data_IF_167127216915
#
_entry.id   IF_167127216915
#
_cell.length_a   1.000
_cell.length_b   1.000
_cell.length_c   1.000
_cell.angle_alpha   90.00
_cell.angle_beta   90.00
_cell.angle_gamma   90.00
#
_symmetry.space_group_name_H-M   'P 1'
#
loop_
_entity.id
_entity.type
_entity.pdbx_description
1 polymer ?
#
# COMPACT_ATOMS: atom_id res chain seq x y z
N UNK A 1 -6.41 -17.45 10.55
CA UNK A 1 -5.94 -18.17 9.58
C UNK A 1 -4.40 -18.28 9.20
N UNK A 2 -3.11 -19.02 9.26
CA UNK A 2 -1.95 -18.67 8.88
C UNK A 2 -2.02 -18.30 7.11
N UNK A 3 -1.33 -17.15 7.20
CA UNK A 3 -1.14 -16.49 5.89
C UNK A 3 -0.07 -18.05 4.84
N UNK A 4 -0.63 -17.80 3.45
CA UNK A 4 -0.18 -19.07 2.23
C UNK A 4 1.35 -18.95 2.55
N UNK A 5 1.58 -20.49 2.52
CA UNK A 5 3.14 -21.02 2.08
C UNK A 5 3.87 -19.85 1.14
N UNK A 6 4.61 -18.96 1.28
CA UNK A 6 5.15 -17.69 0.68
C UNK A 6 6.49 -18.14 -0.48
N UNK A 7 6.79 -19.06 0.26
CA UNK A 7 8.45 -19.09 0.10
C UNK A 7 9.26 -19.28 -0.90
N UNK A 8 8.28 -20.06 -2.21
CA UNK A 8 8.75 -20.19 -3.88
C UNK A 8 7.77 -19.39 -4.44
N UNK A 9 7.41 -18.13 -3.79
CA UNK A 9 6.71 -16.85 -4.65
C UNK A 9 7.81 -15.94 -4.76
N UNK A 10 7.10 -15.20 -6.11
CA UNK A 10 8.12 -14.28 -6.45
C UNK A 10 8.11 -13.40 -5.74
N UNK A 11 9.12 -12.15 -5.34
CA UNK A 11 9.10 -11.19 -4.65
C UNK A 11 9.95 -9.88 -5.35
N UNK A 12 9.30 -8.69 -4.66
CA UNK A 12 9.56 -6.88 -5.14
C UNK A 12 9.46 -6.24 -3.91
N UNK A 13 10.85 -5.70 -4.13
CA UNK A 13 10.56 -4.41 -3.27
C UNK A 13 10.17 -2.68 -3.77
N UNK A 14 9.38 -2.13 -3.25
CA UNK A 14 8.81 -0.96 -4.04
C UNK A 14 9.35 0.50 -2.43
N UNK A 15 9.84 0.84 -3.20
CA UNK A 15 10.88 2.01 -2.27
C UNK A 15 9.77 3.55 -2.29
N UNK A 16 9.69 3.90 -1.01
CA UNK A 16 9.15 5.01 -0.66
C UNK A 16 9.92 6.16 -1.22
N UNK A 17 9.43 7.34 -1.94
CA UNK A 17 10.03 8.76 -2.21
C UNK A 17 10.34 9.44 -0.94
N UNK A 18 11.31 8.75 -0.21
CA UNK A 18 11.48 9.49 1.11
C UNK A 18 10.56 8.85 2.45
N UNK A 19 10.44 9.65 3.72
CA UNK A 19 9.43 9.30 5.01
C UNK A 19 8.41 8.30 4.51
N UNK A 20 7.95 7.17 5.21
CA UNK A 20 6.86 6.11 4.71
C UNK A 20 5.64 6.07 6.15
N UNK A 21 4.69 6.51 6.28
CA UNK A 21 4.17 6.32 7.62
C UNK A 21 3.14 4.77 7.14
N UNK A 22 3.97 3.45 7.28
CA UNK A 22 3.04 2.46 6.62
C UNK A 22 2.05 2.27 8.21
N UNK A 23 2.16 2.32 9.31
CA UNK A 23 1.21 2.33 10.51
C UNK A 23 -0.03 2.88 10.09
N UNK A 24 -0.01 4.32 9.47
CA UNK A 24 -1.24 5.11 9.09
C UNK A 24 -1.88 4.93 7.52
N UNK A 25 -0.83 4.05 6.44
CA UNK A 25 -1.90 3.16 5.13
C UNK A 25 -2.20 1.92 6.19
N UNK A 26 -1.40 0.87 7.10
CA UNK A 26 -1.94 0.02 7.63
C UNK A 26 -3.95 0.87 8.27
N UNK A 27 -3.61 1.57 9.01
CA UNK A 27 -5.37 2.25 9.73
C UNK A 27 -5.84 2.77 9.03
N UNK A 28 -5.54 3.09 7.79
CA UNK A 28 -6.65 3.45 6.72
C UNK A 28 -7.40 2.06 6.33
N UNK A 29 -6.45 0.89 5.71
CA UNK A 29 -6.96 -0.63 5.04
C UNK A 29 -7.90 -1.10 6.30
N UNK A 30 -7.57 -0.88 7.62
CA UNK A 30 -7.90 -1.65 8.62
C UNK A 30 -9.62 -0.85 8.75
N UNK A 31 -9.43 0.68 8.23
CA UNK A 31 -11.07 1.05 8.65
C UNK A 31 -11.64 0.87 7.60
N UNK A 32 -11.11 0.79 6.42
CA UNK A 32 -11.88 0.53 4.98
C UNK A 32 -12.11 -1.55 4.91
N UNK A 33 -11.55 -2.43 6.17
CA UNK A 33 -11.63 -3.28 5.56
C UNK A 33 -13.34 -4.28 5.37
N UNK A 34 -13.45 -4.97 4.10
CA UNK A 34 -14.18 -5.41 3.68
C UNK A 34 -13.97 -7.01 3.93
N UNK A 35 -14.92 -8.07 4.79
CA UNK A 35 -14.91 -9.47 4.60
C UNK A 35 -14.53 -9.99 3.57
N UNK A 36 -13.88 -10.49 3.11
CA UNK A 36 -13.70 -11.39 1.25
C UNK A 36 -13.32 -10.74 0.37
N UNK A 37 -13.10 -9.03 0.61
CA UNK A 37 -12.60 -8.46 -0.45
C UNK A 37 -10.75 -8.38 -0.42
N UNK A 38 -10.09 -8.87 0.88
CA UNK A 38 -9.11 -8.81 1.29
C UNK A 38 -8.71 -9.41 2.56
N UNK A 39 -7.72 -10.03 3.00
CA UNK A 39 -6.91 -10.24 3.91
C UNK A 39 -5.84 -9.34 4.52
N UNK A 40 -6.48 -8.80 5.92
CA UNK A 40 -5.11 -7.58 6.25
C UNK A 40 -4.82 -8.29 7.48
N UNK A 41 -3.37 -8.66 8.01
CA UNK A 41 -3.16 -9.13 9.13
C UNK A 41 -1.88 -7.31 9.42
N UNK A 42 -2.91 -6.91 10.50
CA UNK A 42 -1.99 -6.28 11.61
C UNK A 42 -0.87 -6.17 11.90
N UNK A 43 -0.38 -7.53 12.45
CA UNK A 43 0.66 -7.90 13.52
C UNK A 43 1.76 -8.26 12.33
N UNK A 44 1.64 -8.66 11.56
CA UNK A 44 2.27 -8.63 10.32
C UNK A 44 2.77 -7.35 9.55
N UNK A 45 2.30 -6.59 9.61
CA UNK A 45 1.81 -5.46 8.56
C UNK A 45 1.53 -6.10 6.96
N UNK A 46 0.51 -7.10 6.73
CA UNK A 46 0.62 -8.13 5.56
C UNK A 46 -1.10 -7.56 5.02
N UNK A 47 -0.89 -7.10 3.65
CA UNK A 47 -2.51 -6.94 2.25
C UNK A 47 -2.31 -7.92 1.95
N UNK A 48 -2.62 -8.93 1.95
CA UNK A 48 -3.30 -9.90 0.47
C UNK A 48 -4.68 -9.92 -0.08
N UNK A 49 -4.38 -9.60 -1.37
CA UNK A 49 -5.60 -9.81 -2.55
C UNK A 49 -5.82 -10.30 -3.23
N UNK A 50 -6.85 -10.14 -4.35
CA UNK A 50 -6.51 -10.48 -5.56
C UNK A 50 -7.03 -9.28 -6.42
N UNK A 51 -5.94 -9.10 -7.21
CA UNK A 51 -6.21 -8.14 -8.45
C UNK A 51 -6.29 -8.65 -9.92
N UNK A 52 -6.76 -7.71 -11.17
CA UNK A 52 -6.46 -8.24 -12.07
C UNK A 52 -5.35 -7.56 -13.12
N UNK A 53 -4.26 -8.25 -13.71
CA UNK A 53 -2.97 -7.98 -14.23
C UNK A 53 -3.18 -8.55 -15.72
N UNK A 54 -3.40 -7.61 -17.01
CA UNK A 54 -3.20 -8.28 -18.40
C UNK A 54 -4.47 -9.69 -18.56
N UNK A 55 -6.02 -8.95 -17.99
CA UNK A 55 -6.74 -9.67 -17.99
C UNK A 55 -7.40 -11.28 -17.32
N UNK A 56 -5.68 -11.54 -16.29
CA UNK A 56 -5.89 -12.89 -15.52
C UNK A 56 -5.94 -12.04 -14.40
N UNK A 57 -6.33 -12.98 -13.04
CA UNK A 57 -6.36 -12.59 -11.52
C UNK A 57 -5.05 -13.23 -10.83
N UNK A 58 -4.54 -12.22 -10.65
CA UNK A 58 -3.28 -13.01 -9.62
C UNK A 58 -3.18 -12.43 -7.92
N UNK A 59 -3.01 -13.52 -7.21
CA UNK A 59 -2.85 -12.79 -6.10
C UNK A 59 -1.26 -12.17 -5.46
N UNK A 60 -1.71 -10.93 -4.76
CA UNK A 60 -0.64 -10.26 -4.45
C UNK A 60 -0.48 -10.21 -2.59
N UNK A 61 0.38 -10.18 -2.50
CA UNK A 61 0.47 -10.21 -0.73
C UNK A 61 1.35 -9.35 -0.39
N UNK A 62 1.37 -7.66 0.10
CA UNK A 62 2.51 -6.61 0.10
C UNK A 62 2.22 -6.29 1.82
N UNK A 63 3.89 -6.19 2.01
CA UNK A 63 3.60 -6.16 3.50
C UNK A 63 4.32 -4.97 3.31
N UNK A 64 3.85 -3.49 4.05
CA UNK A 64 3.52 -2.22 4.55
C UNK A 64 4.80 -2.17 5.82
N UNK A 65 5.87 -1.43 5.27
CA UNK A 65 7.26 -1.44 6.16
C UNK A 65 7.45 -0.37 6.27
N UNK A 66 8.40 -0.18 7.02
CA UNK A 66 9.64 1.36 6.99
C UNK A 66 10.40 1.84 5.17
N UNK A 67 9.95 3.11 5.09
CA UNK A 67 10.77 2.83 3.53
C UNK A 67 9.83 2.42 2.23
N UNK A 68 8.58 1.79 2.32
CA UNK A 68 7.79 1.45 1.23
C UNK A 68 7.19 0.06 1.63
N UNK A 69 6.97 -0.81 0.34
CA UNK A 69 6.83 -1.80 0.61
C UNK A 69 7.19 -2.98 0.04
N UNK A 70 7.06 -4.70 0.72
CA UNK A 70 7.80 -5.20 0.12
C UNK A 70 6.60 -6.71 -0.29
N UNK A 71 6.22 -7.14 -1.72
CA UNK A 71 5.14 -7.61 -2.53
C UNK A 71 5.34 -9.48 -2.87
N UNK A 72 4.84 -10.03 -2.87
CA UNK A 72 4.97 -11.44 -3.13
C UNK A 72 3.92 -12.04 -3.85
N UNK A 73 3.61 -12.45 -4.98
CA UNK A 73 3.10 -13.52 -5.79
C UNK A 73 3.45 -14.86 -6.14
N UNK A 74 2.51 -15.59 -6.21
CA UNK A 74 2.45 -16.88 -6.96
C UNK A 74 3.25 -16.56 -8.45
N UNK A 75 2.67 -15.66 -9.32
CA UNK A 75 3.63 -15.44 -10.67
C UNK A 75 4.87 -15.72 -10.76
N UNK A 76 5.44 -16.36 -11.24
CA UNK A 76 7.10 -16.53 -12.23
C UNK A 76 7.22 -15.47 -13.06
N UNK A 77 6.15 -14.50 -13.91
CA UNK A 77 6.16 -14.20 -15.29
C UNK A 77 6.63 -12.28 -14.90
N UNK A 78 8.07 -12.15 -14.97
CA UNK A 78 8.74 -10.92 -15.07
C UNK A 78 7.78 -9.18 -15.15
N UNK A 79 6.89 -9.71 -16.23
CA UNK A 79 6.32 -8.48 -16.67
C UNK A 79 4.78 -8.12 -15.37
N UNK A 80 4.21 -9.13 -14.92
CA UNK A 80 3.36 -9.57 -14.06
C UNK A 80 3.67 -8.73 -12.95
N UNK A 81 5.23 -9.01 -12.47
CA UNK A 81 6.02 -8.54 -10.81
C UNK A 81 6.05 -7.44 -10.80
N UNK A 82 6.31 -6.69 -12.55
CA UNK A 82 6.33 -5.73 -12.50
C UNK A 82 5.34 -4.52 -12.55
N UNK A 83 4.33 -5.19 -12.89
CA UNK A 83 2.62 -4.58 -13.09
C UNK A 83 2.12 -4.53 -11.78
N UNK A 84 2.65 -5.65 -10.55
CA UNK A 84 2.28 -5.09 -9.06
C UNK A 84 3.25 -4.19 -8.71
N UNK A 85 4.07 -4.23 -8.73
CA UNK A 85 5.28 -3.40 -8.19
C UNK A 85 4.77 -1.78 -8.68
N UNK A 86 4.51 -1.42 -9.59
CA UNK A 86 3.33 -0.56 -10.30
C UNK A 86 2.22 -0.18 -9.41
N UNK A 87 1.26 -1.07 -9.22
CA UNK A 87 0.27 -0.68 -8.55
C UNK A 87 0.77 -0.74 -7.14
N UNK A 88 1.74 -1.10 -6.37
CA UNK A 88 1.57 -1.30 -5.37
C UNK A 88 2.06 0.31 -4.57
N UNK A 89 2.87 0.88 -5.82
CA UNK A 89 3.75 1.78 -5.54
C UNK A 89 2.06 3.10 -5.58
N UNK A 90 1.14 2.71 -6.91
CA UNK A 90 0.23 3.85 -6.92
C UNK A 90 -0.66 3.30 -5.59
N UNK A 91 -0.78 2.52 -5.45
CA UNK A 91 -2.02 1.80 -4.22
C UNK A 91 -1.36 3.31 -2.79
N UNK A 92 -0.39 2.72 -2.74
CA UNK A 92 0.60 3.40 -1.46
C UNK A 92 1.25 4.83 -1.33
N UNK A 93 0.76 5.50 -2.43
CA UNK A 93 1.67 6.70 -3.32
C UNK A 93 3.08 6.77 -2.90
N UNK A 94 3.35 5.28 -3.15
CA UNK A 94 5.02 5.29 -2.42
C UNK A 94 5.92 6.56 -3.40
N UNK A 95 5.22 6.63 -4.61
CA UNK A 95 6.60 7.59 -5.56
C UNK A 95 6.01 8.77 -5.45
N UNK A 96 5.64 9.47 -4.90
CA UNK A 96 5.09 10.67 -4.10
C UNK A 96 5.98 11.61 -3.53
N UNK A 97 6.22 12.82 -4.16
CA UNK A 97 7.52 13.80 -3.47
C UNK A 97 6.19 15.00 -2.25
N UNK A 98 6.34 14.09 -1.17
CA UNK A 98 5.95 14.76 -0.16
C UNK A 98 6.39 16.32 0.28
N UNK A 99 8.11 16.72 -0.39
CA UNK A 99 8.15 17.71 -0.39
C UNK A 99 7.50 19.13 0.00
N UNK A 100 7.25 19.54 -1.31
CA UNK A 100 6.17 20.35 -1.55
C UNK A 100 4.43 20.38 -0.32
N UNK A 101 4.32 19.07 -0.19
CA UNK A 101 2.77 19.36 1.03
C UNK A 101 3.09 19.59 1.57
N UNK A 102 4.22 18.93 2.36
CA UNK A 102 4.76 19.03 3.76
C UNK A 102 5.03 20.76 3.97
N UNK A 103 5.85 21.22 3.20
CA UNK A 103 6.14 22.46 3.30
C UNK A 103 4.92 23.52 3.33
N UNK A 104 4.18 23.39 2.31
CA UNK A 104 2.63 24.44 2.44
C UNK A 104 2.09 24.01 3.56
N UNK A 105 1.71 22.72 3.80
CA UNK A 105 0.74 22.44 5.06
C UNK A 105 1.31 22.75 6.43
N UNK A 106 2.85 22.67 6.55
CA UNK A 106 3.27 22.71 7.91
C UNK A 106 3.89 24.32 7.76
N UNK A 107 3.55 25.16 6.61
CA UNK A 107 3.23 26.62 7.46
C UNK A 107 2.03 26.95 8.06
N UNK A 108 1.37 26.37 7.73
CA UNK A 108 -0.12 26.25 8.10
C UNK A 108 -0.12 26.33 9.75
N UNK A 109 -0.63 27.15 10.74
CA UNK A 109 -0.47 27.14 12.24
C UNK A 109 -1.46 26.21 12.41
N UNK A 110 -2.85 26.10 11.72
CA UNK A 110 -3.58 24.77 12.04
C UNK A 110 -3.22 23.29 11.36
N UNK A 111 -2.24 22.79 10.50
CA UNK A 111 -1.47 21.93 10.25
C UNK A 111 -0.47 21.74 10.67
N UNK A 112 0.71 22.38 11.49
CA UNK A 112 1.91 22.25 11.33
C UNK A 112 2.22 21.18 12.70
N UNK A 113 0.99 21.12 13.30
CA UNK A 113 1.36 19.97 14.44
C UNK A 113 1.42 18.74 14.16
N UNK A 114 0.46 18.13 13.02
CA UNK A 114 -0.07 17.26 12.46
C UNK A 114 1.06 16.20 11.51
N UNK A 115 1.41 17.88 10.38
CA UNK A 115 2.18 17.26 9.27
C UNK A 115 3.93 17.04 10.33
N UNK A 116 3.98 17.42 11.41
CA UNK A 116 5.26 17.44 12.18
C UNK A 116 5.08 15.75 12.86
N UNK A 117 4.07 15.36 13.40
CA UNK A 117 3.75 14.54 14.18
C UNK A 117 3.38 13.05 12.97
N UNK A 118 3.48 13.11 11.84
CA UNK A 118 3.13 12.18 10.80
C UNK A 118 3.74 12.51 9.58
N UNK A 119 5.26 12.29 9.70
CA UNK A 119 6.13 12.30 8.34
C UNK A 119 5.96 11.40 7.77
N UNK A 120 5.73 11.44 6.29
CA UNK A 120 5.72 10.40 5.30
C UNK A 120 4.30 10.04 5.72
N UNK A 121 3.04 11.11 5.97
CA UNK A 121 1.47 10.35 5.66
C UNK A 121 1.44 10.50 4.26
N UNK A 122 0.59 9.65 3.71
CA UNK A 122 0.24 9.48 2.25
C UNK A 122 -0.79 8.81 1.89
N UNK A 123 -1.88 9.49 0.64
CA UNK A 123 -3.24 8.64 0.70
C UNK A 123 -2.57 7.30 -0.12
N UNK A 124 -3.54 6.55 1.05
CA UNK A 124 -3.87 5.19 0.84
C UNK A 124 -5.58 4.72 -0.15
N UNK A 125 -4.84 4.85 -1.54
CA UNK A 125 -5.76 4.86 -2.10
C UNK A 125 -6.65 3.60 -2.50
N UNK A 126 -7.67 3.44 -2.87
CA UNK A 126 -8.65 2.45 -3.56
C UNK A 126 -8.43 1.84 -4.99
N UNK A 127 -8.08 0.04 -5.09
CA UNK A 127 -7.51 -0.01 -6.16
C UNK A 127 -8.63 0.59 -7.49
N UNK A 128 -9.91 0.67 -7.41
CA UNK A 128 -10.62 1.25 -8.63
C UNK A 128 -11.26 2.28 -8.06
N UNK A 129 -12.12 3.35 -8.90
CA UNK A 129 -13.04 4.38 -8.08
C UNK A 129 -13.94 3.52 -7.91
N UNK A 130 -14.87 2.78 -8.39
CA UNK A 130 -15.82 1.80 -7.83
C UNK A 130 -15.81 1.64 -6.33
N UNK A 131 -14.52 1.28 -6.10
CA UNK A 131 -14.30 0.65 -4.67
C UNK A 131 -14.69 1.74 -3.56
N UNK A 132 -13.82 2.69 -4.40
CA UNK A 132 -13.91 3.90 -3.45
C UNK A 132 -15.56 4.54 -3.72
N UNK A 133 -16.80 3.88 -3.85
CA UNK A 133 -17.88 4.45 -3.78
C UNK A 133 -18.81 3.41 -2.99
N UNK A 134 -18.29 2.07 -3.34
CA UNK A 134 -18.66 1.39 -1.80
C UNK A 134 -18.35 0.65 -1.14
N UNK A 135 -16.83 0.65 -0.56
CA UNK A 135 -16.38 0.96 0.92
C UNK A 135 -16.18 1.96 1.37
N UNK A 136 -16.68 3.26 1.34
CA UNK A 136 -17.28 4.12 2.10
C UNK A 136 -17.94 3.59 3.23
#
# INVERSE_FOLDING_TARGET
MTGPDTAAWSRRRVDAAGPFDHRAALATLAAHAVDGLHHLDLETGTFSRWVQVEGAQHLVTTRLETGGASLATPSAAPAVLDALADLTAHWFDLAADLGPVDAHLGADPLFAAQVRERPGLRITRFRQPFEAVVCT
#
